data_IF_132788954488
#
_entry.id   IF_132788954488
#
_cell.length_a   1.000
_cell.length_b   1.000
_cell.length_c   1.000
_cell.angle_alpha   90.00
_cell.angle_beta   90.00
_cell.angle_gamma   90.00
#
_symmetry.space_group_name_H-M   'P 1'
#
loop_
_entity.id
_entity.type
_entity.pdbx_description
1 polymer ?
#
# COMPACT_ATOMS: atom_id res chain seq x y z
N UNK A 1 44.04 38.33 -52.21
CA UNK A 1 42.55 38.09 -52.12
C UNK A 1 42.37 38.13 -50.41
N UNK A 2 41.58 38.69 -50.49
CA UNK A 2 40.22 39.70 -50.77
C UNK A 2 39.75 40.56 -48.88
N UNK A 3 39.04 41.93 -48.86
CA UNK A 3 38.85 42.17 -47.90
C UNK A 3 36.72 41.83 -47.52
N UNK A 4 36.97 42.26 -46.10
CA UNK A 4 35.43 42.44 -45.58
C UNK A 4 35.54 41.97 -43.96
N UNK A 5 35.39 42.96 -43.17
CA UNK A 5 34.43 44.07 -42.57
C UNK A 5 33.26 44.16 -42.74
N UNK A 6 32.90 44.61 -41.57
CA UNK A 6 30.96 45.19 -40.90
C UNK A 6 30.17 43.76 -40.95
N UNK A 7 28.89 43.92 -39.87
CA UNK A 7 28.54 45.24 -39.23
C UNK A 7 28.24 43.95 -37.62
N UNK A 8 27.97 44.90 -36.64
CA UNK A 8 26.62 46.10 -36.14
C UNK A 8 25.11 45.50 -36.26
N UNK A 9 24.44 45.32 -34.51
CA UNK A 9 22.85 45.48 -33.82
C UNK A 9 22.11 44.75 -35.12
N UNK A 10 20.97 44.80 -34.00
CA UNK A 10 20.05 44.65 -33.25
C UNK A 10 18.99 44.39 -33.40
N UNK A 11 17.94 43.63 -32.59
CA UNK A 11 16.58 43.64 -32.28
C UNK A 11 15.76 42.48 -33.17
N UNK A 12 14.88 41.73 -31.80
CA UNK A 12 13.13 41.98 -32.40
C UNK A 12 13.08 41.38 -31.35
N UNK A 13 12.19 41.86 -30.63
CA UNK A 13 10.80 41.33 -29.58
C UNK A 13 10.02 40.04 -30.40
N UNK A 14 9.58 39.42 -30.02
CA UNK A 14 8.37 38.81 -30.56
C UNK A 14 7.81 37.27 -28.67
N UNK A 15 6.64 38.09 -28.58
CA UNK A 15 6.37 37.13 -27.39
C UNK A 15 5.39 35.75 -28.10
N UNK A 16 6.09 34.83 -27.70
CA UNK A 16 5.15 33.46 -28.15
C UNK A 16 4.25 33.27 -27.23
N UNK A 17 3.46 33.56 -26.65
CA UNK A 17 2.34 32.79 -25.75
C UNK A 17 2.21 31.20 -26.70
N UNK A 18 2.79 30.01 -25.87
CA UNK A 18 2.19 29.10 -26.09
C UNK A 18 0.84 28.84 -25.59
N UNK A 19 -0.17 28.64 -26.25
CA UNK A 19 -1.34 27.86 -26.12
C UNK A 19 -0.68 26.19 -25.51
N UNK A 20 -0.49 26.44 -24.61
CA UNK A 20 -0.63 24.95 -23.75
C UNK A 20 -2.40 25.05 -23.93
N UNK A 21 -3.13 23.66 -24.42
CA UNK A 21 -4.23 22.92 -24.02
C UNK A 21 -4.83 23.51 -22.85
N UNK A 22 -4.98 23.57 -21.50
CA UNK A 22 -5.62 24.05 -20.48
C UNK A 22 -6.69 22.63 -20.41
N UNK A 23 -6.07 21.82 -20.66
CA UNK A 23 -7.14 20.48 -20.13
C UNK A 23 -7.96 20.95 -18.98
N UNK A 24 -9.14 21.60 -19.26
CA UNK A 24 -9.69 21.64 -18.92
C UNK A 24 -10.64 20.39 -18.09
N UNK A 25 -10.19 20.32 -16.62
CA UNK A 25 -10.94 19.47 -15.67
C UNK A 25 -12.31 19.69 -15.72
N UNK A 26 -12.52 19.26 -16.53
CA UNK A 26 -14.39 18.70 -16.89
C UNK A 26 -14.32 18.45 -14.86
N UNK A 27 -14.72 19.65 -14.25
CA UNK A 27 -15.47 19.84 -12.44
C UNK A 27 -16.26 17.91 -12.38
N UNK A 28 -15.69 17.40 -11.84
CA UNK A 28 -15.73 16.21 -11.27
C UNK A 28 -17.27 16.13 -10.80
N UNK A 29 -17.80 14.52 -11.96
CA UNK A 29 -19.43 15.25 -12.22
C UNK A 29 -20.08 14.94 -10.57
N UNK A 30 -20.92 16.36 -10.47
CA UNK A 30 -21.73 16.41 -9.38
C UNK A 30 -22.90 15.58 -8.82
N UNK A 31 -23.10 14.11 -9.32
CA UNK A 31 -23.92 13.38 -9.31
C UNK A 31 -23.34 12.23 -7.99
N UNK A 32 -22.20 12.54 -7.32
CA UNK A 32 -21.39 12.13 -6.20
C UNK A 32 -22.14 12.53 -4.80
N UNK A 33 -22.33 14.29 -4.49
CA UNK A 33 -22.79 14.25 -2.90
C UNK A 33 -24.08 13.68 -2.30
N UNK A 34 -24.78 13.49 -3.23
CA UNK A 34 -26.18 13.23 -2.53
C UNK A 34 -26.58 11.61 -2.56
N UNK A 35 -25.40 11.12 -3.03
CA UNK A 35 -25.37 9.39 -2.74
C UNK A 35 -25.49 8.81 -1.33
N UNK A 36 -26.33 7.86 -0.86
CA UNK A 36 -25.56 6.81 -0.44
C UNK A 36 -24.61 6.02 0.20
N UNK A 37 -24.08 5.47 0.76
CA UNK A 37 -23.00 4.72 1.05
C UNK A 37 -23.26 2.99 0.06
N UNK A 38 -25.16 2.99 0.10
CA UNK A 38 -25.12 1.73 -0.94
C UNK A 38 -25.19 2.03 -2.66
N UNK A 39 -26.08 3.31 -2.98
CA UNK A 39 -25.60 3.93 -3.77
C UNK A 39 -24.55 4.07 -4.53
N UNK A 40 -23.72 4.60 -4.30
CA UNK A 40 -22.02 4.77 -4.29
C UNK A 40 -21.36 3.50 -4.68
N UNK A 41 -21.73 2.54 -4.37
CA UNK A 41 -21.49 0.92 -4.07
C UNK A 41 -21.75 0.33 -5.04
N UNK A 42 -23.07 1.16 -5.52
CA UNK A 42 -24.14 0.13 -6.73
C UNK A 42 -23.78 1.03 -8.44
N UNK A 43 -23.69 2.11 -8.21
CA UNK A 43 -22.98 2.98 -9.21
C UNK A 43 -21.65 2.84 -9.93
N UNK A 44 -20.90 2.61 -8.89
CA UNK A 44 -19.31 1.92 -9.29
C UNK A 44 -19.15 0.75 -9.56
N UNK A 45 -20.35 -0.17 -8.97
CA UNK A 45 -20.41 -1.41 -9.84
C UNK A 45 -20.87 -1.89 -10.85
N UNK A 46 -22.24 -0.69 -11.64
CA UNK A 46 -22.42 -0.51 -12.90
C UNK A 46 -21.58 0.15 -14.03
N UNK A 47 -21.05 0.97 -13.12
CA UNK A 47 -19.01 1.63 -13.67
C UNK A 47 -18.75 0.41 -14.27
N UNK A 48 -18.00 -0.08 -13.39
CA UNK A 48 -16.95 -1.11 -13.48
C UNK A 48 -17.62 -2.18 -14.28
N UNK A 49 -18.60 -2.76 -14.04
CA UNK A 49 -19.48 -3.51 -15.17
C UNK A 49 -19.30 -3.11 -16.90
N UNK A 50 -19.71 -1.68 -17.28
CA UNK A 50 -19.55 -1.19 -18.54
C UNK A 50 -17.90 -1.72 -19.00
N UNK A 51 -17.72 -2.44 -19.83
CA UNK A 51 -16.61 -2.25 -20.72
C UNK A 51 -15.88 -1.45 -21.51
N UNK A 52 -16.98 -0.02 -21.69
CA UNK A 52 -16.32 1.20 -22.08
C UNK A 52 -16.10 2.01 -21.31
N UNK A 53 -16.29 1.86 -20.08
CA UNK A 53 -16.21 2.89 -18.91
C UNK A 53 -14.86 3.48 -18.87
N UNK A 54 -14.65 4.56 -18.65
CA UNK A 54 -13.04 5.33 -19.32
C UNK A 54 -12.39 4.87 -17.73
N UNK A 55 -11.26 4.73 -17.35
CA UNK A 55 -10.46 4.44 -16.32
C UNK A 55 -10.83 5.03 -15.30
N UNK A 56 -10.17 7.02 -16.24
CA UNK A 56 -10.31 8.13 -15.06
C UNK A 56 -12.02 8.12 -14.02
N UNK A 57 -12.82 7.92 -14.35
CA UNK A 57 -13.97 7.50 -13.66
C UNK A 57 -13.88 6.31 -13.05
N UNK A 58 -13.59 5.41 -12.91
CA UNK A 58 -13.08 3.97 -12.08
C UNK A 58 -12.04 4.46 -11.15
N UNK A 59 -11.62 4.95 -11.74
CA UNK A 59 -10.46 5.70 -10.43
C UNK A 59 -10.78 6.78 -9.27
N UNK A 60 -11.50 7.58 -10.09
CA UNK A 60 -12.19 8.53 -9.44
C UNK A 60 -13.37 7.49 -8.53
N UNK A 61 -13.85 6.79 -8.81
CA UNK A 61 -14.71 6.29 -8.13
C UNK A 61 -14.56 4.84 -7.21
N UNK A 62 -13.40 4.80 -7.20
CA UNK A 62 -12.49 4.25 -5.97
C UNK A 62 -12.50 5.35 -4.96
N UNK A 63 -11.68 6.34 -5.33
CA UNK A 63 -11.49 7.48 -4.58
C UNK A 63 -12.73 7.99 -4.06
N UNK A 64 -13.73 7.85 -4.19
CA UNK A 64 -15.02 7.97 -2.98
C UNK A 64 -15.42 7.11 -2.48
N UNK A 65 -15.40 5.77 -2.58
CA UNK A 65 -15.48 4.85 -1.86
C UNK A 65 -14.57 4.36 -0.98
N UNK A 66 -13.09 5.06 -1.15
CA UNK A 66 -12.22 5.28 -0.25
C UNK A 66 -12.85 5.82 1.35
N UNK A 67 -13.03 7.68 0.36
CA UNK A 67 -13.41 8.36 1.52
C UNK A 67 -14.81 7.96 2.20
N UNK A 68 -15.51 7.54 1.95
CA UNK A 68 -16.54 7.38 2.17
C UNK A 68 -16.54 5.93 3.80
N UNK A 69 -15.18 5.13 3.39
CA UNK A 69 -15.09 4.24 4.27
C UNK A 69 -14.44 5.02 5.68
N UNK A 70 -13.50 5.64 5.16
CA UNK A 70 -12.58 6.76 5.70
C UNK A 70 -13.60 7.50 6.76
N UNK A 71 -14.92 8.12 6.49
CA UNK A 71 -15.67 8.70 6.85
C UNK A 71 -16.41 7.76 7.64
N UNK A 72 -17.03 6.99 7.02
CA UNK A 72 -17.90 5.33 8.11
C UNK A 72 -16.85 5.42 9.62
N UNK A 73 -15.45 5.00 9.51
CA UNK A 73 -14.63 4.90 10.23
C UNK A 73 -14.40 5.70 10.93
N UNK A 74 -14.12 7.38 11.08
CA UNK A 74 -15.11 7.91 12.31
C UNK A 74 -15.90 8.40 12.80
N UNK A 75 -16.95 7.89 12.23
CA UNK A 75 -18.48 7.92 12.87
C UNK A 75 -18.28 6.80 13.78
N UNK A 76 -17.81 5.73 13.47
CA UNK A 76 -17.85 4.34 14.00
C UNK A 76 -16.46 4.49 15.60
N UNK A 77 -15.57 5.56 15.53
CA UNK A 77 -14.59 5.91 16.27
C UNK A 77 -15.46 7.22 17.37
N UNK A 78 -16.54 7.34 16.40
CA UNK A 78 -16.85 8.54 17.34
C UNK A 78 -17.90 7.97 18.66
N UNK A 79 -18.57 6.60 17.65
CA UNK A 79 -19.51 5.72 18.31
C UNK A 79 -19.36 4.95 19.35
N UNK A 80 -18.15 4.63 19.52
CA UNK A 80 -17.09 4.20 20.62
C UNK A 80 -16.93 4.49 21.17
N UNK A 81 -16.36 6.42 21.57
CA UNK A 81 -16.05 6.89 22.33
C UNK A 81 -17.04 7.32 23.39
N UNK A 82 -18.01 7.63 22.59
CA UNK A 82 -19.15 8.00 23.47
C UNK A 82 -19.64 6.54 24.44
N UNK A 83 -19.60 5.72 23.71
CA UNK A 83 -19.89 3.96 24.48
C UNK A 83 -19.06 3.55 25.30
N UNK A 84 -18.12 4.40 25.30
CA UNK A 84 -16.78 3.80 26.61
C UNK A 84 -17.01 5.20 28.08
N UNK A 85 -17.36 6.35 27.53
CA UNK A 85 -17.68 7.38 27.88
C UNK A 85 -19.25 7.02 29.01
N UNK A 86 -20.29 6.24 28.41
CA UNK A 86 -21.24 6.31 29.02
C UNK A 86 -22.26 6.90 28.42
N UNK A 87 -22.55 7.85 27.59
CA UNK A 87 -22.71 8.96 27.03
C UNK A 87 -24.03 8.60 26.26
N UNK A 88 -25.47 8.42 26.84
CA UNK A 88 -26.84 7.27 26.58
C UNK A 88 -27.11 6.17 26.38
N UNK A 89 -27.19 5.35 25.48
CA UNK A 89 -27.79 4.23 25.46
C UNK A 89 -26.85 3.71 24.81
N UNK A 90 -26.29 2.35 25.71
CA UNK A 90 -24.91 1.60 24.72
C UNK A 90 -25.31 0.56 24.04
N UNK A 91 -26.66 0.53 23.91
CA UNK A 91 -27.29 -0.45 22.82
C UNK A 91 -27.65 0.19 21.23
N UNK A 92 -27.41 1.72 21.07
CA UNK A 92 -27.86 2.15 20.29
C UNK A 92 -26.26 2.68 19.24
N UNK A 93 -25.54 2.77 20.74
CA UNK A 93 -23.93 3.06 20.06
C UNK A 93 -23.44 1.67 19.62
N UNK A 94 -23.42 0.51 20.27
CA UNK A 94 -23.15 -0.77 19.62
C UNK A 94 -23.90 -0.77 18.40
N UNK A 95 -25.22 -0.76 17.82
CA UNK A 95 -25.87 -1.16 17.25
C UNK A 95 -25.37 0.20 15.68
N UNK A 96 -25.05 2.03 16.15
CA UNK A 96 -24.62 2.28 14.93
C UNK A 96 -22.95 1.62 14.81
N UNK A 97 -21.98 1.32 15.65
CA UNK A 97 -20.63 1.04 15.56
C UNK A 97 -20.92 -0.78 14.02
N UNK A 98 -22.07 -0.84 15.13
CA UNK A 98 -22.18 -2.54 13.85
C UNK A 98 -22.01 -2.03 12.58
N UNK A 99 -23.41 -1.13 12.33
CA UNK A 99 -23.83 -0.65 11.05
C UNK A 99 -23.15 -0.01 10.24
N UNK A 100 -21.71 1.00 10.98
CA UNK A 100 -20.96 1.47 10.29
C UNK A 100 -19.48 0.42 9.94
N UNK A 101 -19.04 -0.82 10.66
CA UNK A 101 -18.69 -1.96 10.61
C UNK A 101 -19.42 -2.62 8.92
N UNK A 102 -20.22 -2.38 8.67
CA UNK A 102 -21.29 -3.21 7.74
C UNK A 102 -20.73 -2.59 6.82
N UNK A 103 -21.09 -1.29 6.90
CA UNK A 103 -20.94 -0.28 5.60
C UNK A 103 -19.50 -0.36 5.19
N UNK A 104 -18.15 -0.62 6.04
CA UNK A 104 -17.29 -0.73 5.81
C UNK A 104 -16.58 -1.51 5.02
N UNK A 105 -17.12 -3.04 4.79
CA UNK A 105 -17.28 -4.37 4.33
C UNK A 105 -17.64 -4.08 2.85
N UNK A 106 -18.83 -3.66 3.15
CA UNK A 106 -19.53 -3.18 1.40
C UNK A 106 -19.24 -2.11 0.92
N UNK A 107 -18.59 -1.26 1.34
CA UNK A 107 -17.26 -0.03 0.47
C UNK A 107 -16.45 -0.88 -0.36
N UNK A 108 -15.04 -1.28 0.61
CA UNK A 108 -14.44 -2.64 0.13
C UNK A 108 -14.96 -3.69 -1.09
N UNK A 109 -15.90 -4.27 -0.59
CA UNK A 109 -16.84 -5.00 -2.09
C UNK A 109 -16.69 -4.14 -2.77
N UNK A 110 -17.44 -2.81 -3.05
CA UNK A 110 -17.33 -2.06 -4.01
C UNK A 110 -16.16 -1.88 -4.79
N UNK A 111 -15.06 -1.68 -4.17
CA UNK A 111 -13.87 -1.45 -5.03
C UNK A 111 -13.21 -2.91 -5.50
N UNK A 112 -13.51 -3.75 -4.95
CA UNK A 112 -13.50 -5.30 -5.51
C UNK A 112 -14.22 -5.23 -7.05
N UNK A 113 -15.34 -4.56 -7.38
CA UNK A 113 -15.70 -4.97 -8.70
C UNK A 113 -14.54 -4.60 -9.85
N UNK A 114 -13.98 -3.32 -9.67
CA UNK A 114 -13.09 -3.18 -10.58
C UNK A 114 -12.06 -4.43 -10.81
N UNK A 115 -11.56 -5.24 -10.02
CA UNK A 115 -11.00 -6.11 -10.04
C UNK A 115 -11.55 -7.52 -11.00
N UNK A 116 -12.49 -7.55 -10.14
CA UNK A 116 -14.02 -8.70 -10.94
C UNK A 116 -14.56 -8.35 -12.36
N UNK A 117 -14.65 -7.67 -13.01
CA UNK A 117 -14.93 -6.82 -14.02
C UNK A 117 -14.35 -6.89 -15.30
N UNK A 118 -12.87 -6.20 -14.77
CA UNK A 118 -12.01 -5.61 -15.53
C UNK A 118 -10.76 -6.90 -15.79
N UNK A 119 -10.62 -7.87 -16.59
CA UNK A 119 -10.10 -8.95 -16.99
C UNK A 119 -8.56 -8.57 -17.62
N UNK A 120 -8.90 -7.71 -18.45
CA UNK A 120 -7.99 -8.02 -19.57
C UNK A 120 -6.36 -7.36 -18.76
N UNK A 121 -5.74 -7.83 -18.82
CA UNK A 121 -3.91 -7.05 -18.45
C UNK A 121 -3.83 -5.86 -19.67
N UNK A 122 -4.21 -4.75 -19.31
CA UNK A 122 -3.50 -3.93 -20.07
C UNK A 122 -3.22 -2.33 -19.13
N UNK A 123 -2.54 -1.51 -20.12
CA UNK A 123 -1.99 -0.33 -18.99
C UNK A 123 -2.85 0.27 -18.16
N UNK A 124 -4.03 0.33 -18.90
CA UNK A 124 -5.48 1.11 -18.47
C UNK A 124 -5.54 0.50 -17.21
N UNK A 125 -6.23 -0.78 -17.16
CA UNK A 125 -6.39 -1.46 -16.27
C UNK A 125 -5.87 -1.71 -15.06
N UNK A 126 -4.57 -1.86 -15.46
CA UNK A 126 -2.96 -1.29 -14.75
C UNK A 126 -3.07 -0.31 -13.43
N UNK A 127 -3.31 0.95 -14.72
CA UNK A 127 -3.91 2.19 -13.71
C UNK A 127 -4.97 1.93 -12.43
N UNK A 128 -6.30 1.46 -12.97
CA UNK A 128 -7.29 1.05 -11.90
C UNK A 128 -6.68 0.05 -11.11
N UNK A 129 -6.48 -0.44 -11.18
CA UNK A 129 -5.88 -2.14 -10.06
C UNK A 129 -4.58 -1.26 -9.12
N UNK A 130 -4.02 -0.42 -9.52
CA UNK A 130 -3.29 -0.03 -8.95
C UNK A 130 -3.39 0.97 -8.02
N UNK A 131 -4.11 1.68 -8.14
CA UNK A 131 -5.71 2.49 -7.41
C UNK A 131 -6.19 1.52 -6.45
N UNK A 132 -6.66 0.58 -6.70
CA UNK A 132 -7.65 -0.53 -6.07
C UNK A 132 -7.17 -0.77 -4.95
N UNK A 133 -5.85 -1.21 -5.29
CA UNK A 133 -4.67 -2.10 -4.14
C UNK A 133 -4.15 -1.06 -3.13
N UNK A 134 -4.06 0.18 -3.65
CA UNK A 134 -3.48 1.43 -2.71
C UNK A 134 -5.04 1.63 -2.10
N UNK A 135 -5.99 1.71 -2.43
CA UNK A 135 -7.37 2.10 -1.80
C UNK A 135 -7.36 0.47 -0.49
N UNK A 136 -7.69 -0.65 -0.76
CA UNK A 136 -7.30 -1.50 -0.19
C UNK A 136 -6.51 -1.72 1.28
N UNK A 137 -5.32 -1.24 0.51
CA UNK A 137 -4.60 -0.48 1.83
C UNK A 137 -4.71 0.24 3.19
N UNK A 138 -5.62 1.15 2.76
CA UNK A 138 -6.35 2.68 3.39
C UNK A 138 -7.02 1.72 4.02
N UNK A 139 -7.70 0.73 3.66
CA UNK A 139 -9.50 0.46 4.22
C UNK A 139 -9.11 -1.04 5.41
N UNK A 140 -7.79 -0.84 5.55
CA UNK A 140 -7.23 -1.50 7.17
C UNK A 140 -7.88 -2.89 6.75
N UNK A 141 -7.87 -3.42 7.73
CA UNK A 141 -8.74 -5.28 7.92
C UNK A 141 -9.64 -5.47 6.82
N UNK A 142 -10.88 -4.77 6.42
CA UNK A 142 -11.38 -4.80 5.59
C UNK A 142 -10.81 -5.13 4.23
N UNK A 143 -9.87 -4.25 3.84
CA UNK A 143 -8.89 -4.58 2.75
C UNK A 143 -7.88 -5.69 2.56
N UNK A 144 -7.67 -6.33 3.66
CA UNK A 144 -6.50 -7.37 3.81
C UNK A 144 -7.20 -8.52 3.08
N UNK A 145 -7.66 -9.40 3.36
CA UNK A 145 -8.29 -10.07 2.28
C UNK A 145 -8.48 -9.93 0.84
N UNK A 146 -8.71 -9.37 0.30
CA UNK A 146 -9.07 -8.70 -1.36
C UNK A 146 -7.38 -8.70 -1.56
N UNK A 147 -5.91 -8.18 -0.86
CA UNK A 147 -5.02 -7.93 -1.69
C UNK A 147 -3.91 -9.36 -1.18
N UNK A 148 -4.62 -10.09 -0.73
CA UNK A 148 -4.31 -11.47 -0.96
C UNK A 148 -4.74 -11.92 -1.88
N UNK A 149 -6.04 -11.87 -2.36
CA UNK A 149 -6.80 -12.49 -3.71
C UNK A 149 -5.96 -12.14 -4.83
N UNK A 150 -5.84 -10.47 -4.38
CA UNK A 150 -4.92 -10.04 -5.68
C UNK A 150 -3.55 -10.63 -6.03
N UNK A 151 -2.95 -11.02 -5.35
CA UNK A 151 -1.88 -11.23 -4.90
C UNK A 151 -1.64 -12.46 -5.52
N UNK A 152 -2.41 -13.52 -5.25
CA UNK A 152 -2.83 -14.89 -5.63
C UNK A 152 -3.03 -14.88 -7.38
N UNK A 153 -3.66 -13.77 -7.83
CA UNK A 153 -4.42 -13.67 -8.91
C UNK A 153 -3.05 -13.93 -10.29
N UNK A 154 -3.84 -14.87 -10.73
CA UNK A 154 -2.64 -15.53 -11.94
C UNK A 154 -2.42 -14.62 -13.39
N UNK A 155 -3.17 -13.45 -13.02
CA UNK A 155 -2.88 -12.51 -14.02
C UNK A 155 -1.54 -11.71 -13.97
N UNK A 156 -1.51 -11.37 -12.63
CA UNK A 156 -0.23 -10.67 -11.79
C UNK A 156 0.53 -11.60 -11.81
N UNK A 157 0.73 -12.97 -11.70
CA UNK A 157 1.87 -13.76 -11.25
C UNK A 157 3.12 -13.64 -11.38
N UNK A 158 3.38 -13.11 -13.27
CA UNK A 158 4.76 -12.77 -13.56
C UNK A 158 5.11 -11.15 -13.47
N UNK A 159 3.97 -10.64 -12.52
CA UNK A 159 4.44 -9.06 -12.41
C UNK A 159 4.80 -8.92 -11.03
N UNK A 160 6.13 -9.40 -10.96
CA UNK A 160 6.60 -9.08 -9.54
C UNK A 160 6.34 -7.86 -8.62
N UNK A 161 6.67 -6.92 -9.42
CA UNK A 161 6.31 -5.24 -9.27
C UNK A 161 5.44 -5.21 -8.87
N UNK A 162 3.64 -5.34 -9.38
CA UNK A 162 2.64 -5.81 -8.45
C UNK A 162 2.39 -6.51 -7.76
N UNK A 163 3.03 -7.67 -8.00
CA UNK A 163 2.53 -8.36 -6.43
C UNK A 163 3.49 -8.00 -4.99
N UNK A 164 4.76 -7.00 -5.49
CA UNK A 164 5.65 -6.76 -4.18
C UNK A 164 5.04 -5.29 -3.64
N UNK A 165 4.07 -4.64 -4.49
CA UNK A 165 3.13 -3.64 -4.04
C UNK A 165 1.80 -3.75 -3.05
N UNK A 166 1.14 -4.95 -3.31
CA UNK A 166 -0.13 -5.55 -3.05
C UNK A 166 0.60 -6.01 -1.80
N UNK A 167 1.60 -6.93 -1.61
CA UNK A 167 2.27 -6.73 -0.55
C UNK A 167 2.61 -5.60 0.43
N UNK A 168 2.99 -4.86 0.30
CA UNK A 168 3.49 -3.85 0.63
C UNK A 168 2.26 -3.02 1.07
N UNK A 169 1.03 -3.15 0.37
CA UNK A 169 -0.17 -2.34 0.98
C UNK A 169 -0.97 -3.74 1.81
N UNK A 170 -0.81 -4.90 2.25
CA UNK A 170 -0.99 -5.52 3.44
C UNK A 170 -0.53 -5.23 4.33
N UNK A 171 0.74 -4.63 4.75
CA UNK A 171 1.14 -4.37 5.86
C UNK A 171 0.77 -2.76 5.98
N UNK A 172 0.10 -2.17 4.95
CA UNK A 172 -0.57 -0.63 5.24
C UNK A 172 -1.46 -0.72 5.76
N UNK A 173 -2.61 -2.14 6.05
CA UNK A 173 -4.16 -2.34 6.78
C UNK A 173 -3.66 -2.30 7.98
N UNK A 174 -2.76 -2.45 8.24
CA UNK A 174 -2.15 -3.40 10.21
C UNK A 174 -2.96 -4.17 10.48
N UNK A 175 -3.41 -5.00 9.78
CA UNK A 175 -4.00 -6.23 10.46
C UNK A 175 -2.81 -7.32 10.63
N UNK A 176 -2.35 -7.08 12.19
CA UNK A 176 -1.24 -7.80 12.62
C UNK A 176 -1.34 -9.20 12.74
N UNK A 177 -2.36 -9.77 12.42
CA UNK A 177 -3.04 -11.25 12.32
C UNK A 177 -1.80 -11.96 11.06
N UNK A 178 -2.33 -11.33 9.96
CA UNK A 178 -1.26 -11.65 8.89
C UNK A 178 0.26 -11.78 8.71
N UNK A 179 1.09 -12.02 10.10
CA UNK A 179 2.16 -11.87 10.06
C UNK A 179 3.01 -12.56 9.63
N UNK A 180 2.41 -13.96 10.07
CA UNK A 180 3.11 -15.33 9.16
C UNK A 180 3.11 -15.38 8.01
N UNK A 181 2.01 -15.19 7.29
CA UNK A 181 2.32 -14.90 5.98
C UNK A 181 3.28 -14.07 5.62
N UNK A 182 2.94 -13.25 5.86
CA UNK A 182 4.20 -12.13 5.41
C UNK A 182 5.68 -12.49 5.52
N UNK A 183 5.80 -12.83 6.68
CA UNK A 183 7.35 -14.42 7.08
C UNK A 183 7.22 -15.13 5.82
N UNK A 184 6.38 -15.92 5.34
CA UNK A 184 6.93 -17.07 4.64
C UNK A 184 7.06 -16.45 3.59
N UNK A 185 6.82 -15.41 2.92
CA UNK A 185 7.07 -14.26 1.75
C UNK A 185 8.81 -14.17 1.45
N UNK A 186 9.40 -14.45 2.96
CA UNK A 186 10.71 -13.60 2.62
C UNK A 186 11.85 -14.72 1.85
N UNK A 187 11.58 -15.76 1.26
CA UNK A 187 12.15 -16.52 0.53
C UNK A 187 11.68 -16.60 -0.56
N UNK A 188 10.73 -15.63 -1.06
CA UNK A 188 10.05 -15.86 -2.04
C UNK A 188 10.82 -15.92 -3.63
N UNK A 189 10.51 -16.29 -4.49
CA UNK A 189 11.55 -16.33 -5.62
C UNK A 189 11.53 -14.83 -6.13
N UNK A 190 10.68 -13.89 -6.32
CA UNK A 190 10.47 -12.88 -6.80
C UNK A 190 10.97 -11.69 -5.72
N UNK A 191 11.95 -11.27 -6.03
CA UNK A 191 12.83 -10.40 -5.49
C UNK A 191 12.30 -8.88 -5.00
N UNK A 192 11.51 -8.91 -5.70
CA UNK A 192 10.19 -7.48 -5.57
C UNK A 192 8.90 -8.01 -4.86
N UNK A 193 8.47 -9.37 -4.32
CA UNK A 193 8.09 -10.17 -3.36
C UNK A 193 8.43 -9.20 -1.79
N UNK A 194 9.74 -10.05 -1.95
CA UNK A 194 10.49 -9.36 -0.56
C UNK A 194 10.52 -8.22 -0.11
N UNK A 195 11.21 -7.52 -1.15
CA UNK A 195 10.85 -6.02 -1.47
C UNK A 195 9.56 -5.75 -0.80
N UNK A 196 8.57 -5.99 -1.05
CA UNK A 196 7.15 -5.57 -0.32
C UNK A 196 7.08 -6.03 1.45
N UNK A 197 7.63 -7.17 1.08
CA UNK A 197 7.61 -8.18 2.86
C UNK A 197 7.97 -6.78 3.64
N UNK A 198 9.60 -6.91 3.22
CA UNK A 198 10.54 -5.75 3.89
C UNK A 198 9.32 -4.23 3.75
N UNK A 199 9.01 -3.97 3.29
CA UNK A 199 8.20 -2.80 3.06
C UNK A 199 6.73 -2.33 4.06
N UNK A 200 6.04 -3.65 4.07
CA UNK A 200 4.72 -4.27 4.73
C UNK A 200 5.51 -3.69 6.23
N UNK A 201 6.54 -4.33 6.59
CA UNK A 201 6.78 -4.66 8.18
C UNK A 201 7.28 -3.11 8.75
N UNK A 202 7.35 -2.25 8.13
CA UNK A 202 7.56 -0.83 8.55
C UNK A 202 6.53 -0.26 9.33
N UNK A 203 5.12 -1.10 8.91
CA UNK A 203 3.54 -0.62 9.81
C UNK A 203 3.42 -1.24 10.99
N UNK A 204 4.91 -2.19 11.29
CA UNK A 204 4.13 -3.21 12.38
C UNK A 204 5.08 -2.65 13.70
N UNK A 205 5.07 -1.35 13.85
CA UNK A 205 5.76 -0.75 14.50
C UNK A 205 5.10 -0.92 15.99
N UNK A 206 4.00 -0.68 15.79
CA UNK A 206 2.74 -0.74 16.88
C UNK A 206 2.41 -2.20 16.91
N UNK A 207 2.83 -3.25 16.35
CA UNK A 207 2.51 -4.58 16.64
C UNK A 207 2.46 -5.13 17.99
N UNK A 208 1.90 -5.81 18.27
CA UNK A 208 2.30 -6.69 20.01
C UNK A 208 3.64 -6.94 19.77
N UNK A 209 4.17 -7.42 21.31
CA UNK A 209 6.08 -7.06 21.40
C UNK A 209 5.82 -8.78 20.77
N UNK A 210 4.91 -9.65 21.24
CA UNK A 210 5.12 -11.49 20.95
C UNK A 210 5.42 -10.31 19.45
N UNK A 211 4.54 -10.01 18.38
CA UNK A 211 4.15 -10.23 17.02
C UNK A 211 5.95 -9.61 16.70
N UNK A 212 6.11 -8.49 17.22
CA UNK A 212 7.63 -7.88 16.80
C UNK A 212 8.90 -8.96 17.23
N UNK A 213 8.64 -9.32 18.08
CA UNK A 213 9.65 -10.35 18.44
C UNK A 213 9.94 -11.14 17.52
N UNK A 214 8.66 -11.87 17.15
CA UNK A 214 8.77 -13.27 16.01
C UNK A 214 8.96 -12.92 15.12
N UNK A 215 8.97 -12.12 14.69
CA UNK A 215 9.34 -10.82 13.10
C UNK A 215 10.75 -10.36 12.91
N UNK A 216 11.04 -9.70 14.09
CA UNK A 216 12.68 -9.54 14.29
C UNK A 216 13.43 -10.54 14.16
N UNK A 217 13.61 -11.39 14.62
CA UNK A 217 14.01 -12.48 14.61
C UNK A 217 14.07 -13.48 13.10
N UNK A 218 12.85 -13.83 12.71
CA UNK A 218 13.43 -14.11 11.15
C UNK A 218 13.51 -13.02 9.73
N UNK A 219 13.55 -11.39 10.21
CA UNK A 219 13.78 -10.49 9.17
C UNK A 219 15.15 -10.81 9.59
N UNK A 220 16.56 -10.86 10.98
CA UNK A 220 17.80 -10.70 11.25
C UNK A 220 18.55 -11.71 10.34
N UNK A 221 17.61 -13.33 10.45
CA UNK A 221 17.77 -14.22 9.82
C UNK A 221 17.96 -14.63 7.87
N UNK A 222 16.50 -13.91 7.67
CA UNK A 222 17.25 -13.68 6.35
C UNK A 222 17.85 -12.40 5.59
N UNK A 223 17.75 -11.55 6.53
CA UNK A 223 19.18 -10.70 6.65
C UNK A 223 20.46 -11.05 5.86
N UNK A 224 20.94 -12.25 7.11
CA UNK A 224 21.93 -13.11 7.16
C UNK A 224 22.10 -14.21 5.43
N UNK A 225 21.05 -14.70 5.61
CA UNK A 225 20.83 -15.62 4.80
C UNK A 225 21.60 -14.66 3.27
N UNK A 226 20.48 -13.46 3.09
CA UNK A 226 20.92 -12.76 1.55
C UNK A 226 22.24 -12.09 1.77
N UNK A 227 22.46 -11.71 2.91
CA UNK A 227 24.07 -11.44 2.72
C UNK A 227 25.22 -12.42 2.07
N UNK A 228 24.66 -13.50 2.52
CA UNK A 228 25.72 -14.84 2.48
C UNK A 228 25.93 -14.87 1.41
N UNK A 229 24.16 -15.42 0.61
CA UNK A 229 24.33 -15.50 -0.61
C UNK A 229 24.81 -14.27 -1.82
N UNK A 230 24.91 -12.93 -0.97
CA UNK A 230 25.49 -11.70 -2.32
C UNK A 230 27.02 -11.97 -1.74
N UNK A 231 27.77 -12.55 -0.91
CA UNK A 231 29.32 -12.67 -0.71
C UNK A 231 29.72 -13.87 -0.79
N UNK A 232 28.98 -14.96 -1.66
CA UNK A 232 29.45 -16.29 -1.91
C UNK A 232 30.04 -16.66 -2.72
N UNK A 233 30.03 -15.64 -3.86
CA UNK A 233 30.45 -16.11 -5.27
C UNK A 233 29.77 -16.86 -6.09
N UNK A 234 29.62 -17.98 -5.56
CA UNK A 234 28.37 -19.00 -6.19
C UNK A 234 27.10 -18.63 -7.19
N UNK A 235 26.64 -17.58 -6.56
CA UNK A 235 25.38 -17.06 -7.55
C UNK A 235 25.70 -15.33 -7.67
N UNK A 236 25.91 -15.59 -9.16
CA UNK A 236 26.35 -14.30 -10.08
C UNK A 236 25.17 -13.10 -9.91
N UNK A 237 23.87 -13.49 -9.80
CA UNK A 237 22.84 -12.45 -9.39
C UNK A 237 22.83 -12.06 -7.48
N UNK A 238 23.33 -13.09 -6.73
CA UNK A 238 23.31 -12.93 -5.17
C UNK A 238 24.25 -11.02 -5.12
N UNK A 239 24.94 -10.26 -5.38
CA UNK A 239 25.53 -9.08 -4.80
C UNK A 239 24.35 -8.21 -5.50
N UNK A 240 23.77 -8.47 -6.68
CA UNK A 240 22.24 -7.85 -7.29
C UNK A 240 20.89 -7.81 -6.37
N UNK A 241 20.46 -9.23 -6.25
CA UNK A 241 19.48 -9.45 -5.44
C UNK A 241 19.65 -8.39 -3.83
N UNK A 242 21.07 -8.78 -3.30
CA UNK A 242 21.20 -8.34 -2.21
C UNK A 242 21.15 -6.63 -1.98
N UNK A 243 21.66 -6.21 -3.09
CA UNK A 243 21.59 -4.65 -3.42
C UNK A 243 19.98 -4.68 -3.16
N UNK A 244 19.17 -4.82 -3.64
CA UNK A 244 17.50 -4.61 -3.88
C UNK A 244 17.24 -4.90 -2.65
N UNK A 245 17.26 -6.33 -2.16
CA UNK A 245 16.03 -6.10 -0.60
C UNK A 245 16.57 -5.84 0.75
N UNK A 246 18.25 -5.38 0.81
CA UNK A 246 18.75 -5.02 2.20
C UNK A 246 18.23 -4.05 2.65
N UNK A 247 18.31 -2.14 1.99
CA UNK A 247 17.49 -1.52 2.45
C UNK A 247 15.88 -1.82 3.18
N UNK A 248 14.93 -2.32 2.42
CA UNK A 248 13.72 -2.41 3.23
C UNK A 248 13.85 -3.71 4.29
N UNK A 249 14.39 -4.52 4.80
CA UNK A 249 14.63 -5.50 5.16
C UNK A 249 15.14 -5.23 6.81
N UNK A 250 15.91 -3.63 6.05
CA UNK A 250 17.12 -3.42 7.16
C UNK A 250 16.25 -1.90 8.34
N UNK A 251 15.34 -1.65 7.15
CA UNK A 251 14.59 -0.52 7.43
C UNK A 251 13.21 -1.01 8.71
N UNK A 252 12.87 -2.14 7.78
CA UNK A 252 12.02 -3.25 9.43
C UNK A 252 12.54 -3.39 9.91
N UNK A 253 13.88 -3.84 10.15
CA UNK A 253 13.80 -4.02 11.78
C UNK A 253 14.21 -3.02 12.27
N UNK A 254 14.38 -2.14 11.66
CA UNK A 254 14.59 -0.36 12.44
C UNK A 254 12.88 -0.51 13.24
N UNK A 255 12.11 -0.31 12.34
CA UNK A 255 10.60 0.08 12.65
C UNK A 255 10.08 -1.11 13.53
N UNK A 256 10.03 -2.18 13.69
CA UNK A 256 10.05 -3.10 14.86
C UNK A 256 10.67 -3.14 16.41
N UNK A 257 11.89 -2.56 16.08
CA UNK A 257 12.82 -2.51 17.29
C UNK A 257 13.00 -1.16 17.49
N UNK A 258 12.96 -0.02 16.96
CA UNK A 258 13.37 1.41 17.56
C UNK A 258 15.23 1.32 16.91
N UNK A 259 15.43 0.22 17.18
CA UNK A 259 17.01 0.46 16.83
C UNK A 259 17.61 0.31 15.75
N UNK A 260 18.99 1.31 15.42
CA UNK A 260 19.32 1.25 13.74
C UNK A 260 20.62 1.30 13.97
N UNK A 261 21.12 0.13 12.83
CA UNK A 261 22.63 -0.84 12.33
C UNK A 261 22.45 -0.63 11.47
N UNK A 262 23.98 -0.73 10.71
CA UNK A 262 24.11 -0.35 9.29
C UNK A 262 24.34 -2.15 8.92
N UNK A 263 24.94 -2.93 9.50
CA UNK A 263 25.55 -3.96 9.20
C UNK A 263 24.60 -5.46 9.73
N UNK A 264 24.43 -6.41 9.07
CA UNK A 264 23.96 -7.84 9.54
C UNK A 264 24.25 -8.36 10.82
N UNK A 265 25.64 -8.16 11.11
CA UNK A 265 26.24 -8.70 12.09
C UNK A 265 25.48 -8.13 13.31
N UNK A 266 25.73 -6.70 13.43
CA UNK A 266 25.22 -5.90 14.19
C UNK A 266 24.12 -6.22 14.49
N UNK A 267 23.05 -6.49 13.75
CA UNK A 267 21.43 -7.24 14.26
C UNK A 267 21.36 -8.34 14.95
N UNK A 268 22.60 -9.44 14.12
CA UNK A 268 22.70 -10.86 14.81
C UNK A 268 22.87 -10.53 16.49
N UNK A 269 24.21 -9.64 16.14
CA UNK A 269 24.50 -9.28 18.19
C UNK A 269 23.42 -9.02 18.99
N UNK A 270 22.93 -7.90 18.13
CA UNK A 270 21.52 -6.97 18.90
C UNK A 270 20.51 -8.29 19.15
N UNK A 271 19.93 -9.09 18.25
CA UNK A 271 19.15 -10.78 18.83
C UNK A 271 19.33 -11.13 19.81
N UNK A 272 20.96 -11.24 19.75
CA UNK A 272 21.22 -12.94 20.81
C UNK A 272 21.10 -12.03 22.25
N UNK A 273 21.47 -10.46 22.06
CA UNK A 273 21.73 -9.82 23.54
C UNK A 273 20.20 -9.73 24.13
N UNK A 274 19.26 -9.59 23.23
CA UNK A 274 17.86 -8.82 23.35
C UNK A 274 16.79 -9.72 22.89
N UNK A 275 17.11 -11.17 22.86
CA UNK A 275 15.93 -11.67 22.11
C UNK A 275 14.95 -12.58 23.99
N UNK A 276 15.47 -12.13 24.97
CA UNK A 276 15.25 -12.81 25.81
C UNK A 276 14.56 -11.55 26.68
N UNK A 277 14.88 -10.31 26.61
CA UNK A 277 14.58 -9.11 26.90
C UNK A 277 13.33 -8.63 27.19
N UNK A 278 12.03 -8.92 28.24
CA UNK A 278 11.29 -8.46 28.47
C UNK A 278 10.64 -7.00 28.57
N UNK A 279 11.62 -5.84 29.03
CA UNK A 279 11.50 -4.91 28.54
C UNK A 279 11.52 -4.35 26.76
N UNK A 280 12.19 -5.32 25.96
CA UNK A 280 12.35 -4.74 24.68
C UNK A 280 11.41 -5.37 24.13
N UNK A 281 10.47 -6.02 24.53
CA UNK A 281 9.15 -6.88 23.50
C UNK A 281 7.42 -6.85 24.68
N UNK A 282 7.86 -6.07 25.45
CA UNK A 282 6.70 -5.68 26.06
C UNK A 282 5.62 -4.74 25.03
N UNK A 283 4.38 -4.53 25.54
CA UNK A 283 3.11 -4.25 24.69
C UNK A 283 3.56 -2.51 25.45
N UNK A 284 3.31 -1.08 24.37
CA UNK A 284 3.59 -0.30 25.16
C UNK A 284 2.45 0.23 25.60
#
# INVERSE_FOLDING_TARGET
MGFAAIALLPFLLGPGASDSPEASLQPAPRYAQDLTDEEAVEVFVKLAKDKKAVPDLLVFGIDDLQKRYAASADRALRAFDKLESGEGKASDWKKLIKAEVDTQEELAKGVWAAFRYRKEVNDQHMQVWRRGITAFGNMGEHGSEYLWEIFEDKRFSRDGGFRGRCVEEIGRTRDYEQYEALLDLLDHHLEEVVVGVGKAFLHYDKAPGKIRRECTEKLVRAVESYRSRGQGGENINGPRIWGKVKGPLMAALKSLTGKSYSTSLDWTKFWNEYKNDKAMWSDD
#
